data_IF_391646423144
#
_entry.id   IF_391646423144
#
_cell.length_a   1.000
_cell.length_b   1.000
_cell.length_c   1.000
_cell.angle_alpha   90.00
_cell.angle_beta   90.00
_cell.angle_gamma   90.00
#
_symmetry.space_group_name_H-M   'P 1'
#
loop_
_entity.id
_entity.type
_entity.pdbx_description
1 polymer ?
#
# COMPACT_ATOMS: atom_id res chain seq x y z
N UNK A 1 -11.57 12.45 -7.75
CA UNK A 1 -10.86 11.67 -7.10
C UNK A 1 -9.50 11.59 -6.76
N UNK A 2 -9.50 10.97 -5.49
CA UNK A 2 -8.10 10.49 -4.58
C UNK A 2 -7.57 9.83 -4.97
N UNK A 3 -6.15 10.45 -5.46
CA UNK A 3 -4.70 9.53 -5.36
C UNK A 3 -3.91 9.59 -4.54
N UNK A 4 -4.10 7.64 -4.48
CA UNK A 4 -2.67 6.55 -3.35
C UNK A 4 -1.74 7.28 -3.48
N UNK A 5 -0.84 8.01 -2.62
CA UNK A 5 0.24 8.40 -2.86
C UNK A 5 1.52 7.31 -2.50
N UNK A 6 0.71 6.94 -1.27
CA UNK A 6 1.21 5.83 -0.46
C UNK A 6 0.49 4.93 0.36
N UNK A 7 1.06 3.55 0.92
CA UNK A 7 0.63 2.50 1.78
C UNK A 7 1.53 2.79 3.06
N UNK A 8 1.09 2.38 4.22
CA UNK A 8 1.50 2.56 5.81
C UNK A 8 1.25 0.96 5.97
N UNK A 9 2.40 0.42 6.70
CA UNK A 9 2.33 -0.85 6.84
C UNK A 9 3.74 -1.13 8.00
N UNK A 10 3.94 -2.05 8.83
CA UNK A 10 4.88 -2.16 9.46
C UNK A 10 5.86 -1.13 10.21
N UNK A 11 5.04 0.11 10.29
CA UNK A 11 5.21 1.32 11.04
C UNK A 11 6.18 2.40 9.78
N UNK A 12 6.02 1.82 8.65
CA UNK A 12 6.68 2.46 7.43
C UNK A 12 5.90 3.32 6.45
N UNK A 13 5.87 3.76 5.17
CA UNK A 13 5.64 4.36 4.37
C UNK A 13 6.07 3.50 2.86
N UNK A 14 5.05 3.05 2.10
CA UNK A 14 5.59 2.65 1.08
C UNK A 14 4.92 2.96 -0.39
N UNK A 15 5.75 2.81 -1.44
CA UNK A 15 4.81 3.22 -2.70
C UNK A 15 3.62 2.22 -3.41
N UNK A 16 3.17 2.64 -3.74
CA UNK A 16 2.36 1.42 -4.57
C UNK A 16 2.49 0.19 -5.38
N UNK A 17 3.85 0.77 -5.67
CA UNK A 17 4.79 -0.46 -6.34
C UNK A 17 4.97 -1.41 -5.39
N UNK A 18 5.93 -1.07 -4.48
CA UNK A 18 6.45 -1.80 -3.27
C UNK A 18 5.31 -2.75 -2.28
N UNK A 19 4.51 -1.84 -2.18
CA UNK A 19 2.99 -2.63 -1.48
C UNK A 19 2.51 -3.85 -2.34
N UNK A 20 2.12 -3.45 -3.86
CA UNK A 20 1.86 -4.41 -4.58
C UNK A 20 2.90 -5.62 -5.03
N UNK A 21 4.20 -5.69 -4.90
CA UNK A 21 5.03 -6.31 -5.24
C UNK A 21 5.12 -7.48 -3.84
N UNK A 22 4.85 -6.94 -2.76
CA UNK A 22 4.74 -7.66 -1.34
C UNK A 22 3.28 -8.12 -1.28
N UNK A 23 2.43 -7.74 -1.76
CA UNK A 23 0.74 -8.41 -1.09
C UNK A 23 -0.19 -9.10 -2.05
N UNK A 24 0.68 -8.57 -3.74
CA UNK A 24 -0.33 -9.09 -4.70
C UNK A 24 -0.44 -10.89 -4.47
N UNK A 25 0.83 -11.42 -3.94
CA UNK A 25 0.52 -13.14 -3.94
C UNK A 25 -0.26 -13.37 -2.98
N UNK A 26 -0.96 -12.41 -2.05
CA UNK A 26 -1.99 -12.96 -1.07
C UNK A 26 -3.38 -12.97 -2.12
N UNK A 27 -3.47 -12.33 -3.06
CA UNK A 27 -4.83 -12.22 -3.42
C UNK A 27 -4.65 -13.83 -4.05
N UNK A 28 -5.56 -14.16 -3.50
CA UNK A 28 -6.30 -16.61 -3.57
C UNK A 28 -7.09 -15.64 -4.75
N UNK A 29 -6.78 -15.69 -5.65
CA UNK A 29 -7.87 -16.40 -6.70
C UNK A 29 -9.80 -16.20 -6.92
N UNK A 30 -9.85 -15.25 -6.20
CA UNK A 30 -10.68 -13.90 -7.05
C UNK A 30 -10.29 -12.93 -7.81
N UNK A 31 -10.84 -12.90 -9.17
CA UNK A 31 -10.92 -11.84 -10.16
C UNK A 31 -11.37 -10.75 -9.61
N UNK A 32 -9.99 -9.62 -9.28
CA UNK A 32 -10.31 -8.41 -8.92
C UNK A 32 -10.96 -8.11 -7.57
N UNK A 33 -12.27 -8.78 -7.28
CA UNK A 33 -12.90 -8.56 -6.09
C UNK A 33 -12.03 -8.83 -4.89
N UNK A 34 -12.22 -7.61 -4.46
CA UNK A 34 -11.32 -7.45 -2.89
C UNK A 34 -9.61 -6.54 -2.94
N UNK A 35 -9.21 -6.50 -4.14
CA UNK A 35 -8.66 -5.60 -4.71
C UNK A 35 -8.93 -4.17 -4.80
N UNK A 36 -7.47 -3.17 -4.61
CA UNK A 36 -8.00 -1.49 -5.10
C UNK A 36 -7.15 -1.40 -6.36
N UNK A 37 -7.26 -0.16 -6.88
CA UNK A 37 -6.72 0.44 -8.28
C UNK A 37 -5.30 0.30 -8.27
N UNK A 38 -4.36 -0.43 -7.16
CA UNK A 38 -2.97 -0.89 -7.34
C UNK A 38 -2.90 -2.60 -7.16
N UNK A 39 -3.95 -2.98 -7.45
CA UNK A 39 -3.55 -4.68 -7.13
C UNK A 39 -3.27 -4.89 -5.92
N UNK A 40 -3.41 -4.41 -4.64
CA UNK A 40 -3.48 -4.58 -3.10
C UNK A 40 -4.58 -5.12 -2.34
N UNK A 41 -4.57 -6.24 -1.93
CA UNK A 41 -5.63 -6.56 -1.31
C UNK A 41 -6.76 -5.26 -0.07
N UNK A 42 -7.18 -5.12 -0.04
CA UNK A 42 -8.47 -3.80 0.78
C UNK A 42 -8.41 -4.51 1.57
N UNK A 43 -7.89 -5.85 2.66
CA UNK A 43 -8.37 -6.42 4.12
C UNK A 43 -6.70 -6.49 4.53
N UNK A 44 -5.86 -6.46 3.44
CA UNK A 44 -4.42 -6.70 3.81
C UNK A 44 -4.00 -6.29 5.17
N UNK A 45 -2.79 -7.37 5.95
CA UNK A 45 -2.31 -7.09 6.56
C UNK A 45 -1.08 -7.55 6.89
N UNK A 46 0.02 -6.93 7.97
CA UNK A 46 1.35 -7.20 7.45
C UNK A 46 1.78 -8.36 8.50
N UNK A 47 2.90 -8.61 8.78
CA UNK A 47 3.38 -9.70 9.53
C UNK A 47 3.01 -9.55 11.32
N UNK A 48 2.42 -8.04 11.69
CA UNK A 48 2.36 -7.72 13.01
C UNK A 48 0.59 -7.69 13.29
N UNK A 49 0.12 -8.09 12.24
CA UNK A 49 -1.26 -8.02 12.33
C UNK A 49 -2.18 -6.32 12.30
N UNK A 50 -0.90 -5.52 11.80
CA UNK A 50 -1.75 -4.55 11.42
C UNK A 50 -2.13 -3.91 10.10
N UNK A 51 -2.73 -3.46 9.79
CA UNK A 51 -3.55 -3.33 8.95
C UNK A 51 -2.84 -2.43 7.85
N UNK A 52 -2.88 -2.56 5.87
CA UNK A 52 -2.36 -1.76 4.89
C UNK A 52 -3.41 -0.48 5.24
N UNK A 53 -2.46 0.54 5.39
CA UNK A 53 -3.61 1.90 5.25
C UNK A 53 -2.93 2.54 4.25
N UNK A 54 -4.04 2.80 3.13
CA UNK A 54 -4.00 3.51 2.15
C UNK A 54 -3.96 5.45 2.30
N UNK A 55 -2.89 5.32 1.89
CA UNK A 55 -2.51 7.20 1.94
C UNK A 55 -2.63 7.91 0.35
N UNK A 56 -3.42 8.69 0.59
CA UNK A 56 -3.35 9.58 -0.13
C UNK A 56 -2.81 11.01 -0.63
N UNK A 57 -3.10 11.77 -1.31
CA UNK A 57 -2.37 12.98 -1.71
C UNK A 57 -2.53 14.01 -0.94
N UNK A 58 -4.03 13.74 -0.74
CA UNK A 58 -4.70 14.85 0.17
C UNK A 58 -3.98 14.63 1.58
N UNK A 59 -4.05 13.95 2.76
CA UNK A 59 -3.28 13.29 3.76
C UNK A 59 -2.07 14.15 3.93
N UNK A 60 -1.79 15.07 4.61
CA UNK A 60 -0.17 16.15 4.91
C UNK A 60 0.29 15.23 5.09
N UNK A 61 1.31 14.33 3.92
CA UNK A 61 2.58 13.85 4.21
C UNK A 61 3.64 14.54 3.74
N UNK A 62 4.53 14.53 4.30
CA UNK A 62 5.72 15.29 4.69
C UNK A 62 6.27 14.71 3.41
N UNK A 63 7.17 15.28 2.82
CA UNK A 63 8.27 15.13 1.77
C UNK A 63 8.81 13.54 2.18
N UNK A 64 7.85 12.63 1.99
CA UNK A 64 8.74 11.36 2.46
C UNK A 64 9.07 10.40 0.73
N UNK A 65 9.73 9.11 1.74
CA UNK A 65 10.52 8.42 0.44
C UNK A 65 9.73 6.76 0.72
N UNK A 66 9.26 5.99 0.09
CA UNK A 66 9.38 4.77 0.12
C UNK A 66 10.51 3.85 1.03
N UNK A 67 10.24 3.52 2.10
CA UNK A 67 11.06 2.82 2.91
C UNK A 67 11.72 1.75 2.45
N UNK A 68 10.99 0.86 1.34
CA UNK A 68 11.56 -0.47 0.89
C UNK A 68 12.66 0.09 -0.70
N UNK A 69 12.11 0.79 -1.35
CA UNK A 69 12.93 1.60 -2.63
C UNK A 69 13.70 2.56 -2.71
N UNK A 70 13.39 3.76 -1.52
CA UNK A 70 14.01 4.78 -1.67
C UNK A 70 13.02 5.86 -2.67
N UNK A 71 12.33 5.31 -3.21
CA UNK A 71 11.61 6.41 -4.37
C UNK A 71 10.85 7.45 -3.93
N UNK A 72 10.59 9.04 -4.22
CA UNK A 72 9.81 9.59 -3.52
C UNK A 72 8.11 9.16 -3.70
N UNK A 73 7.73 9.71 -2.50
CA UNK A 73 6.42 9.00 -2.69
C UNK A 73 5.14 10.01 -2.59
#
# INVERSE_FOLDING_TARGET
MSRIVAYTYEAAAHCPACARRRFASLATGRADEGLDGHGIPVDAEDREGNRLHAVFRWDDLPDTHCDTCRAPL
#
